data_IF_582145221935
#
_entry.id   IF_582145221935
#
_cell.length_a   1.000
_cell.length_b   1.000
_cell.length_c   1.000
_cell.angle_alpha   90.00
_cell.angle_beta   90.00
_cell.angle_gamma   90.00
#
_symmetry.space_group_name_H-M   'P 1'
#
loop_
_entity.id
_entity.type
_entity.pdbx_description
1 polymer ?
#
# COMPACT_ATOMS: atom_id res chain seq x y z
N UNK A 1 21.48 3.59 11.37
CA UNK A 1 20.25 3.56 10.37
C UNK A 1 19.25 4.39 10.67
N UNK A 2 18.42 6.26 10.33
CA UNK A 2 17.05 6.44 10.49
C UNK A 2 16.22 5.21 10.32
N UNK A 3 15.12 5.09 11.46
CA UNK A 3 14.17 4.22 11.51
C UNK A 3 13.20 4.45 10.20
N UNK A 4 12.37 3.79 9.51
CA UNK A 4 11.67 4.28 8.54
C UNK A 4 10.45 4.03 9.16
N UNK A 5 9.53 5.61 8.81
CA UNK A 5 8.18 5.90 9.53
C UNK A 5 6.69 4.95 9.07
N UNK A 6 6.24 4.46 9.56
CA UNK A 6 5.23 3.64 9.96
C UNK A 6 3.98 4.07 9.84
N UNK A 7 2.94 4.01 8.66
CA UNK A 7 1.87 4.29 8.38
C UNK A 7 0.51 3.12 8.67
N UNK A 8 -0.43 3.72 8.65
CA UNK A 8 -1.74 2.74 8.92
C UNK A 8 -2.52 2.53 7.26
N UNK A 9 -2.60 1.51 6.75
CA UNK A 9 -3.60 1.81 5.70
C UNK A 9 -5.14 1.66 6.60
N UNK A 10 -5.71 2.66 5.91
CA UNK A 10 -7.02 2.86 6.58
C UNK A 10 -7.93 2.18 6.20
N UNK A 11 -7.81 1.12 5.09
CA UNK A 11 -8.76 0.13 4.73
C UNK A 11 -8.90 -0.71 5.93
N UNK A 12 -8.05 -0.63 6.55
CA UNK A 12 -7.92 -1.63 7.97
C UNK A 12 -8.98 -1.74 8.93
N UNK A 13 -9.45 0.01 8.95
CA UNK A 13 -10.19 0.31 9.89
C UNK A 13 -11.40 1.45 8.81
N UNK A 14 -12.09 0.67 8.71
CA UNK A 14 -12.74 1.14 7.57
C UNK A 14 -14.44 1.38 7.55
N UNK A 15 -14.67 0.67 8.12
CA UNK A 15 -16.14 0.85 8.92
C UNK A 15 -15.85 2.11 9.87
N UNK A 16 -15.32 2.10 10.90
CA UNK A 16 -14.90 3.72 11.79
C UNK A 16 -14.31 4.98 10.80
N UNK A 17 -13.67 4.53 10.04
CA UNK A 17 -13.22 5.86 9.10
C UNK A 17 -14.89 5.80 8.45
N UNK A 18 -15.78 5.17 7.69
CA UNK A 18 -16.59 5.45 6.97
C UNK A 18 -17.73 6.40 7.78
N UNK A 19 -17.98 5.91 9.42
CA UNK A 19 -18.59 6.66 10.36
C UNK A 19 -17.81 7.99 11.14
N UNK A 20 -16.53 8.16 11.22
CA UNK A 20 -15.98 9.64 11.68
C UNK A 20 -14.55 9.05 11.18
N UNK A 21 -14.48 9.54 9.90
CA UNK A 21 -12.82 9.99 9.32
C UNK A 21 -12.09 10.72 10.05
N UNK A 22 -12.54 12.18 10.66
CA UNK A 22 -11.66 13.26 11.73
C UNK A 22 -11.09 12.88 13.32
N UNK A 23 -12.33 11.48 13.81
CA UNK A 23 -11.93 10.58 14.70
C UNK A 23 -10.74 9.48 14.24
N UNK A 24 -11.24 8.87 13.60
CA UNK A 24 -9.77 7.22 13.20
C UNK A 24 -8.42 8.29 13.21
N UNK A 25 -8.53 9.55 12.46
CA UNK A 25 -7.39 10.17 12.00
C UNK A 25 -6.41 10.64 13.49
N UNK A 26 -7.46 11.48 14.43
CA UNK A 26 -6.79 11.46 16.04
C UNK A 26 -6.44 10.18 16.43
N UNK A 27 -7.12 8.98 16.66
CA UNK A 27 -7.01 7.97 17.18
C UNK A 27 -5.93 7.56 16.43
N UNK A 28 -5.47 6.97 15.67
CA UNK A 28 -4.50 6.75 14.70
C UNK A 28 -2.79 7.14 15.26
N UNK A 29 -3.15 9.26 15.10
CA UNK A 29 -2.34 9.35 15.68
C UNK A 29 -1.79 9.49 17.20
N UNK A 30 -2.84 9.37 18.30
CA UNK A 30 -2.34 8.93 19.28
C UNK A 30 -2.40 7.26 19.60
N UNK A 31 -2.39 6.37 18.90
CA UNK A 31 -1.42 5.16 18.87
C UNK A 31 0.22 5.34 18.48
N UNK A 32 0.85 6.35 17.41
CA UNK A 32 1.50 6.77 17.39
C UNK A 32 2.49 6.41 16.23
N UNK A 33 1.51 6.47 15.19
CA UNK A 33 1.37 6.36 13.76
C UNK A 33 2.21 7.43 13.33
N UNK A 34 3.09 7.51 11.99
CA UNK A 34 3.74 8.86 11.83
C UNK A 34 2.62 9.23 10.43
N UNK A 35 1.96 8.41 10.05
CA UNK A 35 1.10 8.56 8.98
C UNK A 35 -0.25 7.44 8.78
N UNK A 36 -0.43 7.64 7.44
CA UNK A 36 -2.08 6.83 7.02
C UNK A 36 -2.00 6.54 5.50
N UNK A 37 -2.40 5.81 5.00
CA UNK A 37 -2.63 5.82 3.31
C UNK A 37 -3.88 5.33 3.39
N UNK A 38 -4.76 6.57 2.79
CA UNK A 38 -5.97 6.38 2.07
C UNK A 38 -6.29 5.48 1.68
N UNK A 39 -7.65 4.72 1.76
CA UNK A 39 -8.76 3.47 0.63
C UNK A 39 -9.82 4.34 1.06
N UNK A 40 -9.90 6.01 -0.05
CA UNK A 40 -11.75 6.27 -0.12
C UNK A 40 -11.17 7.99 0.80
N UNK A 41 -12.14 8.49 0.44
CA UNK A 41 -12.22 9.81 1.73
C UNK A 41 -14.08 10.14 2.08
N UNK A 42 -14.57 9.25 2.02
CA UNK A 42 -16.19 9.17 2.67
C UNK A 42 -16.52 10.57 2.81
N UNK A 43 -16.54 11.37 1.28
CA UNK A 43 -17.29 12.38 0.81
C UNK A 43 -16.50 13.78 1.68
N UNK A 44 -15.31 13.42 2.31
CA UNK A 44 -14.72 14.92 2.80
C UNK A 44 -13.90 15.48 1.84
N UNK A 45 -14.18 16.80 1.88
CA UNK A 45 -12.65 17.42 0.91
C UNK A 45 -11.30 17.59 1.21
N UNK A 46 -10.85 17.53 0.70
CA UNK A 46 -9.18 17.37 0.76
C UNK A 46 -8.48 18.45 1.61
N UNK A 47 -9.27 19.66 1.66
CA UNK A 47 -8.76 20.12 2.63
C UNK A 47 -9.18 20.13 3.95
N UNK A 48 -10.25 19.93 4.27
CA UNK A 48 -10.89 19.40 5.79
C UNK A 48 -10.11 18.28 5.99
N UNK A 49 -9.37 16.94 5.19
CA UNK A 49 -8.71 16.19 5.97
C UNK A 49 -7.34 16.19 6.35
N UNK A 50 -7.11 17.66 5.33
CA UNK A 50 -5.50 18.09 5.40
C UNK A 50 -5.51 18.64 6.91
N UNK A 51 -6.14 19.07 7.24
CA UNK A 51 -6.68 20.19 8.56
C UNK A 51 -6.20 19.16 9.57
N UNK A 52 -7.36 18.23 9.52
CA UNK A 52 -6.84 17.10 10.88
C UNK A 52 -5.78 16.58 10.77
N UNK A 53 -4.93 16.28 9.46
CA UNK A 53 -3.48 15.85 9.21
C UNK A 53 -2.44 16.47 10.28
N UNK A 54 -2.84 17.95 9.72
CA UNK A 54 -1.53 18.59 10.17
C UNK A 54 -1.88 18.95 11.62
N UNK A 55 -3.56 19.33 11.98
CA UNK A 55 -3.61 19.29 13.57
C UNK A 55 -3.13 17.77 14.27
N UNK A 56 -2.79 16.55 14.27
CA UNK A 56 -2.56 15.57 15.00
C UNK A 56 -1.34 15.17 14.21
N UNK A 57 -0.75 15.41 13.39
CA UNK A 57 1.08 15.23 13.13
C UNK A 57 1.33 14.44 12.00
N UNK A 58 0.20 13.78 11.79
CA UNK A 58 0.22 12.76 10.64
C UNK A 58 0.53 13.01 9.36
N UNK A 59 0.95 12.44 8.47
CA UNK A 59 1.66 12.36 7.20
C UNK A 59 0.03 11.79 5.94
N UNK A 60 -0.04 12.25 5.24
CA UNK A 60 -0.20 10.86 4.20
C UNK A 60 0.51 10.61 3.07
N UNK A 61 0.85 9.10 3.74
CA UNK A 61 2.11 8.17 2.87
C UNK A 61 1.63 7.44 1.34
N UNK A 62 0.29 7.84 1.32
CA UNK A 62 0.26 7.02 -0.11
C UNK A 62 -1.37 7.01 0.20
N UNK A 63 -2.38 6.73 -0.84
CA UNK A 63 -3.60 6.47 -1.44
C UNK A 63 -3.91 5.47 -2.48
N UNK A 64 -4.77 5.26 -2.11
CA UNK A 64 -5.39 3.78 -2.92
C UNK A 64 -6.03 4.26 -4.01
N UNK A 65 -5.86 4.61 -5.31
CA UNK A 65 -6.84 5.33 -6.55
C UNK A 65 -6.91 4.58 -7.63
N UNK A 66 -8.21 4.54 -8.10
CA UNK A 66 -8.98 3.37 -9.06
C UNK A 66 -7.97 4.24 -10.04
N UNK A 67 -7.32 3.28 -10.63
CA UNK A 67 -6.75 3.51 -11.91
C UNK A 67 -7.78 4.47 -13.13
N UNK A 68 -9.00 4.32 -13.23
CA UNK A 68 -9.53 5.02 -13.83
C UNK A 68 -9.69 6.68 -13.69
N UNK A 69 -9.52 6.84 -11.96
CA UNK A 69 -9.54 8.65 -11.84
C UNK A 69 -7.92 9.08 -12.43
N UNK A 70 -7.13 8.08 -12.70
CA UNK A 70 -5.99 8.94 -12.94
C UNK A 70 -5.47 8.46 -14.63
N UNK A 71 -7.03 8.43 -15.32
CA UNK A 71 -6.98 8.53 -16.61
C UNK A 71 -7.78 9.85 -17.30
N UNK A 72 -7.46 10.17 -18.58
CA UNK A 72 -7.73 11.37 -19.39
C UNK A 72 -8.23 12.33 -18.33
N UNK A 73 -9.34 13.14 -18.85
CA UNK A 73 -10.23 14.06 -18.28
C UNK A 73 -10.16 13.68 -16.84
N UNK A 74 -10.21 12.76 -15.88
CA UNK A 74 -10.27 13.10 -14.81
C UNK A 74 -8.74 13.06 -13.73
N UNK A 75 -7.38 12.97 -14.47
CA UNK A 75 -6.57 13.33 -13.86
C UNK A 75 -6.17 14.59 -13.01
N UNK A 76 -6.42 15.47 -13.72
CA UNK A 76 -6.36 16.87 -13.06
C UNK A 76 -6.57 17.03 -11.71
N UNK A 77 -8.13 16.77 -11.00
CA UNK A 77 -8.41 16.45 -9.97
C UNK A 77 -8.14 15.79 -9.11
N UNK A 78 -7.52 14.68 -9.68
CA UNK A 78 -6.84 13.96 -8.89
C UNK A 78 -5.50 14.08 -8.56
N UNK A 79 -5.27 14.87 -9.66
CA UNK A 79 -3.70 15.44 -8.58
C UNK A 79 -4.26 16.98 -8.07
N UNK A 80 -4.84 17.40 -7.75
CA UNK A 80 -5.43 18.64 -6.98
C UNK A 80 -5.18 18.25 -5.96
N UNK A 81 -6.50 17.25 -5.57
CA UNK A 81 -6.54 16.55 -4.36
C UNK A 81 -5.56 15.99 -3.49
N UNK A 82 -5.20 15.22 -4.32
CA UNK A 82 -3.59 14.11 -3.71
C UNK A 82 -2.96 15.48 -3.36
N UNK A 83 -2.76 16.87 -4.49
CA UNK A 83 -1.69 18.04 -3.67
C UNK A 83 -1.98 18.42 -2.64
N UNK A 84 -3.20 18.39 -2.53
CA UNK A 84 -4.00 19.29 -1.40
C UNK A 84 -3.63 18.01 -0.25
N UNK A 85 -3.60 17.01 -0.23
CA UNK A 85 -3.25 16.37 0.71
C UNK A 85 -1.72 16.32 1.44
N UNK A 86 -1.37 16.41 0.12
CA UNK A 86 0.85 16.23 0.55
C UNK A 86 1.11 14.92 0.09
N UNK A 87 0.16 14.14 -0.44
CA UNK A 87 0.44 12.70 -1.34
C UNK A 87 1.33 12.73 -2.35
N UNK A 88 1.83 12.08 -2.65
CA UNK A 88 2.82 11.54 -3.65
C UNK A 88 2.56 10.29 -4.22
N UNK A 89 2.28 9.52 -3.56
CA UNK A 89 2.06 7.97 -3.88
C UNK A 89 0.33 7.54 -3.87
N UNK A 90 0.15 7.24 -5.03
CA UNK A 90 -0.89 6.63 -5.79
C UNK A 90 -0.92 5.57 -6.07
N UNK A 91 -1.39 4.84 -5.77
CA UNK A 91 -1.53 3.28 -6.01
C UNK A 91 -3.06 3.04 -6.24
N UNK A 92 -2.78 1.80 -7.13
CA UNK A 92 -3.73 1.29 -7.82
C UNK A 92 -4.04 -0.13 -6.80
N UNK A 93 -5.57 -0.09 -5.98
CA UNK A 93 -5.22 -0.88 -5.26
C UNK A 93 -5.63 -2.67 -6.03
N UNK A 94 -6.12 -2.32 -7.06
CA UNK A 94 -6.77 -3.57 -8.02
C UNK A 94 -7.25 -3.23 -8.81
N UNK A 95 -7.19 -4.35 -10.02
CA UNK A 95 -7.51 -3.97 -11.68
C UNK A 95 -9.18 -4.92 -11.69
N UNK A 96 -10.03 -4.39 -12.71
CA UNK A 96 -10.66 -4.96 -13.28
C UNK A 96 -10.34 -6.49 -13.74
N UNK A 97 -11.20 -7.59 -13.74
CA UNK A 97 -11.22 -9.06 -14.83
C UNK A 97 -10.41 -8.47 -16.28
N UNK A 98 -11.11 -7.33 -16.92
CA UNK A 98 -10.73 -7.08 -18.12
C UNK A 98 -9.07 -6.78 -18.22
N UNK A 99 -8.72 -6.40 -17.29
CA UNK A 99 -7.18 -5.71 -17.35
C UNK A 99 -6.19 -6.97 -16.84
N UNK A 100 -6.67 -8.11 -16.31
CA UNK A 100 -6.20 -8.84 -15.51
C UNK A 100 -6.61 -10.40 -16.48
N UNK A 101 -7.17 -10.08 -16.74
CA UNK A 101 -7.97 -12.14 -17.55
C UNK A 101 -6.69 -12.96 -18.42
N UNK A 102 -5.29 -12.10 -18.69
CA UNK A 102 -4.58 -12.92 -19.60
C UNK A 102 -3.63 -11.73 -19.61
N UNK A 103 -2.57 -13.08 -20.21
CA UNK A 103 -1.12 -12.21 -20.55
C UNK A 103 -1.37 -10.94 -21.37
N UNK A 104 -1.86 -10.65 -22.40
CA UNK A 104 -1.52 -9.57 -22.88
C UNK A 104 -2.96 -8.57 -22.39
N UNK A 105 -3.62 -8.67 -21.48
CA UNK A 105 -4.20 -7.70 -20.42
C UNK A 105 -3.55 -7.20 -19.83
N UNK A 106 -2.54 -8.01 -19.15
CA UNK A 106 -1.21 -7.35 -17.90
C UNK A 106 -0.54 -6.55 -18.42
N UNK A 107 -0.08 -7.11 -20.24
CA UNK A 107 1.08 -6.36 -20.71
C UNK A 107 0.24 -4.83 -20.83
N UNK A 108 -0.94 -4.59 -21.72
CA UNK A 108 -1.59 -3.57 -21.91
C UNK A 108 -1.87 -2.70 -20.25
N UNK A 109 -2.23 -3.30 -19.36
CA UNK A 109 -2.39 -2.50 -18.25
C UNK A 109 -1.10 -1.90 -17.64
N UNK A 110 0.75 -2.49 -18.01
CA UNK A 110 1.77 -2.07 -17.48
C UNK A 110 1.72 -0.70 -18.76
N UNK A 111 1.66 -1.22 -19.83
CA UNK A 111 1.77 0.34 -20.73
C UNK A 111 0.73 1.52 -20.18
N UNK A 112 -0.13 0.93 -19.80
CA UNK A 112 -1.38 2.18 -19.33
C UNK A 112 -0.26 2.56 -18.06
N UNK A 113 -0.43 1.83 -16.91
CA UNK A 113 0.49 2.75 -15.55
C UNK A 113 1.99 3.31 -15.92
N UNK A 114 2.53 2.77 -16.96
CA UNK A 114 3.89 3.34 -17.57
C UNK A 114 3.24 5.19 -18.19
N UNK A 115 2.16 5.23 -19.10
CA UNK A 115 1.31 6.23 -19.32
C UNK A 115 0.69 7.26 -18.33
N UNK A 116 0.45 6.54 -17.29
CA UNK A 116 -0.14 7.46 -16.01
C UNK A 116 1.57 7.77 -14.82
N UNK A 117 2.43 7.09 -15.13
CA UNK A 117 3.72 7.29 -14.15
C UNK A 117 4.35 8.40 -15.49
N UNK A 118 3.99 8.65 -16.20
CA UNK A 118 4.94 10.00 -17.00
C UNK A 118 3.78 11.07 -17.22
N UNK A 119 2.74 10.77 -16.91
CA UNK A 119 2.04 12.33 -16.34
C UNK A 119 1.79 12.62 -15.09
N UNK A 120 2.36 11.42 -13.84
CA UNK A 120 2.10 12.24 -12.83
C UNK A 120 3.41 12.59 -12.43
N UNK A 121 4.57 12.47 -13.46
CA UNK A 121 6.06 12.88 -12.50
C UNK A 121 6.44 14.31 -12.97
N UNK A 122 5.77 15.19 -13.61
CA UNK A 122 5.88 16.80 -13.21
C UNK A 122 5.44 17.24 -12.32
N UNK A 123 3.91 16.65 -11.58
CA UNK A 123 3.74 16.82 -10.48
C UNK A 123 4.44 16.68 -9.13
N UNK A 124 5.42 16.19 -9.62
CA UNK A 124 5.97 14.88 -8.29
C UNK A 124 5.15 13.75 -7.53
N UNK A 125 4.67 13.25 -8.05
CA UNK A 125 3.88 12.20 -8.19
C UNK A 125 4.06 10.92 -8.40
N UNK A 126 3.92 9.61 -7.73
CA UNK A 126 4.25 8.65 -8.32
C UNK A 126 2.80 7.51 -8.51
N UNK A 127 3.28 6.55 -9.39
CA UNK A 127 2.14 5.42 -9.24
C UNK A 127 2.03 4.44 -8.67
N UNK A 128 1.85 3.73 -8.58
CA UNK A 128 2.02 1.89 -8.65
C UNK A 128 1.04 1.24 -8.46
N UNK A 129 1.51 -0.28 -8.05
CA UNK A 129 0.25 -1.53 -7.71
C UNK A 129 0.22 -1.67 -7.00
N UNK A 130 -0.45 -2.38 -5.63
CA UNK A 130 -0.22 -2.94 -4.51
C UNK A 130 -1.23 -4.24 -4.91
N UNK A 131 -0.47 -5.32 -4.71
CA UNK A 131 -1.13 -6.28 -4.74
C UNK A 131 -1.48 -7.47 -3.81
N UNK A 132 -2.73 -8.75 -4.60
CA UNK A 132 -3.55 -9.45 -3.44
C UNK A 132 -2.71 -11.03 -3.96
N UNK A 133 -3.21 -11.72 -3.59
CA UNK A 133 -2.69 -13.47 -3.44
C UNK A 133 -2.56 -13.79 -5.18
N UNK A 134 -3.66 -13.36 -5.64
CA UNK A 134 -3.82 -13.70 -7.29
C UNK A 134 -2.76 -13.59 -8.44
N UNK A 135 -2.43 -12.33 -7.99
CA UNK A 135 -1.34 -11.84 -9.05
C UNK A 135 0.25 -12.87 -8.11
N UNK A 136 0.11 -14.30 -7.72
CA UNK A 136 1.02 -14.99 -7.23
C UNK A 136 0.92 -16.26 -8.18
N UNK A 137 -0.72 -16.21 -8.61
CA UNK A 137 -1.16 -17.83 -9.40
C UNK A 137 -0.58 -17.82 -10.22
N UNK A 138 -0.03 -19.21 -10.74
CA UNK A 138 0.51 -19.56 -12.29
C UNK A 138 -0.45 -18.91 -13.44
N UNK A 139 0.22 -18.06 -14.68
CA UNK A 139 -0.74 -17.61 -15.53
C UNK A 139 -0.08 -18.37 -16.76
N UNK A 140 -0.09 -19.52 -17.52
CA UNK A 140 0.37 -20.08 -18.51
C UNK A 140 2.08 -20.31 -18.73
N UNK A 141 2.64 -20.42 -17.28
CA UNK A 141 3.95 -20.77 -17.10
C UNK A 141 4.77 -19.27 -16.30
N UNK A 142 3.48 -18.45 -16.11
CA UNK A 142 4.62 -16.90 -15.99
C UNK A 142 3.33 -16.62 -14.57
N UNK A 143 4.08 -15.75 -13.63
CA UNK A 143 3.20 -14.71 -12.68
C UNK A 143 2.71 -13.34 -13.46
N UNK A 144 1.66 -13.26 -12.69
CA UNK A 144 0.62 -12.17 -13.44
C UNK A 144 1.82 -10.45 -12.84
N UNK A 145 2.37 -11.07 -11.48
CA UNK A 145 3.52 -10.15 -11.23
C UNK A 145 4.22 -9.39 -11.92
N UNK A 146 4.95 -10.81 -12.34
CA UNK A 146 6.44 -10.80 -12.80
C UNK A 146 6.36 -10.28 -14.58
N UNK A 147 4.82 -10.38 -15.18
CA UNK A 147 4.05 -9.85 -16.38
C UNK A 147 4.08 -8.52 -16.11
N UNK A 148 3.67 -7.75 -15.23
CA UNK A 148 3.02 -6.41 -14.98
C UNK A 148 4.46 -5.83 -14.59
N UNK A 149 5.18 -6.12 -13.92
CA UNK A 149 6.55 -5.19 -13.64
C UNK A 149 7.71 -5.43 -13.82
N UNK A 150 8.10 -6.68 -14.73
CA UNK A 150 8.94 -7.00 -15.97
C UNK A 150 8.56 -5.94 -17.31
N UNK A 151 7.16 -5.52 -17.61
CA UNK A 151 6.84 -4.00 -18.40
C UNK A 151 6.64 -2.89 -17.92
N UNK A 152 6.86 -2.84 -16.82
CA UNK A 152 6.87 -1.18 -15.93
C UNK A 152 7.69 -0.48 -15.70
N UNK A 153 7.79 0.50 -16.28
CA UNK A 153 9.34 1.33 -16.35
C UNK A 153 9.78 1.49 -14.60
N UNK A 154 10.68 1.66 -14.05
CA UNK A 154 11.43 1.91 -12.68
C UNK A 154 10.08 3.41 -11.90
N UNK A 155 9.60 4.39 -12.62
CA UNK A 155 8.94 5.20 -12.19
C UNK A 155 7.58 4.48 -11.82
N UNK A 156 6.82 3.55 -11.63
CA UNK A 156 5.91 2.81 -11.16
C UNK A 156 6.10 1.84 -10.05
N UNK A 157 5.61 2.21 -8.76
CA UNK A 157 6.14 1.52 -7.53
C UNK A 157 5.53 0.56 -7.09
N UNK A 158 6.22 -0.49 -6.86
CA UNK A 158 5.74 -1.51 -6.43
C UNK A 158 5.61 -1.87 -4.83
N UNK A 159 4.54 -1.38 -4.87
CA UNK A 159 3.85 -1.56 -3.29
C UNK A 159 3.61 -3.04 -3.00
N UNK A 160 4.72 -3.66 -2.26
CA UNK A 160 4.46 -5.06 -2.02
C UNK A 160 3.34 -5.08 -0.94
N UNK A 161 2.75 -6.22 -0.56
CA UNK A 161 1.94 -6.39 0.71
C UNK A 161 2.18 -7.91 0.41
N UNK A 162 3.06 -7.83 2.25
CA UNK A 162 3.64 -9.54 2.64
C UNK A 162 2.89 -10.66 2.93
N UNK A 163 1.69 -9.92 3.26
CA UNK A 163 0.59 -11.39 3.84
C UNK A 163 -0.23 -11.74 2.66
N UNK A 164 -0.66 -10.93 1.59
CA UNK A 164 -1.31 -11.27 0.21
C UNK A 164 -0.10 -11.90 -0.44
N UNK A 165 0.91 -11.65 -0.88
CA UNK A 165 2.04 -12.66 -1.41
C UNK A 165 2.29 -14.06 -0.55
N UNK A 166 2.22 -13.72 0.59
CA UNK A 166 2.78 -14.97 1.18
C UNK A 166 1.06 -16.40 0.76
N UNK A 167 0.09 -16.07 0.93
CA UNK A 167 -1.30 -16.00 0.88
C UNK A 167 -1.25 -16.36 -0.50
N UNK A 168 -0.28 -16.01 -1.69
CA UNK A 168 -0.37 -16.41 -3.17
C UNK A 168 0.85 -17.34 -3.15
N UNK A 169 1.56 -17.75 -2.01
CA UNK A 169 2.60 -19.24 -2.40
C UNK A 169 3.89 -18.20 -2.40
N UNK A 170 3.80 -16.84 -2.70
CA UNK A 170 4.86 -15.95 -2.71
C UNK A 170 5.86 -15.67 -1.63
N UNK A 171 7.15 -15.50 -1.51
CA UNK A 171 7.91 -15.28 -0.19
C UNK A 171 8.28 -13.92 -1.01
N UNK A 172 8.29 -13.00 0.32
CA UNK A 172 8.29 -11.53 -0.07
C UNK A 172 10.06 -11.18 -0.61
N UNK A 173 10.43 -11.78 -0.05
CA UNK A 173 12.38 -12.15 -0.50
C UNK A 173 12.78 -12.05 -1.91
N UNK A 174 12.14 -13.04 -2.54
CA UNK A 174 12.19 -13.22 -3.79
C UNK A 174 12.19 -11.80 -4.66
N UNK A 175 11.14 -11.66 -4.34
CA UNK A 175 10.19 -9.99 -5.24
C UNK A 175 10.93 -8.81 -4.60
N UNK A 176 11.66 -8.70 -3.78
CA UNK A 176 12.16 -7.46 -3.50
C UNK A 176 13.45 -7.34 -3.80
N UNK A 177 14.32 -8.89 -4.30
CA UNK A 177 15.68 -9.21 -4.98
C UNK A 177 15.76 -8.69 -6.22
N UNK A 178 14.49 -9.55 -6.95
CA UNK A 178 14.61 -9.17 -8.48
C UNK A 178 13.87 -7.38 -8.79
N UNK A 179 13.32 -6.68 -7.96
CA UNK A 179 12.82 -5.10 -8.39
C UNK A 179 13.35 -4.45 -7.21
N UNK A 180 14.96 -4.29 -7.28
CA UNK A 180 15.22 -3.27 -6.31
C UNK A 180 15.34 -1.95 -6.45
N UNK A 181 14.99 -1.04 -5.38
CA UNK A 181 14.56 0.33 -5.20
C UNK A 181 13.30 0.29 -5.83
N UNK A 182 11.91 -0.35 -5.98
CA UNK A 182 10.79 -0.45 -6.48
C UNK A 182 10.04 -0.65 -5.32
N UNK A 183 10.22 -0.93 -3.92
CA UNK A 183 9.12 -1.18 -3.52
C UNK A 183 9.12 0.29 -2.45
N UNK A 184 8.75 1.12 -2.72
CA UNK A 184 9.04 2.85 -1.97
C UNK A 184 8.09 2.64 -0.58
N UNK A 185 7.34 2.01 -0.98
CA UNK A 185 6.21 1.82 0.35
C UNK A 185 5.53 0.32 0.33
N UNK A 186 5.65 0.16 1.30
CA UNK A 186 5.47 -1.66 1.64
C UNK A 186 4.25 -1.88 2.62
N UNK A 187 3.34 -2.57 2.23
CA UNK A 187 2.09 -3.07 3.12
C UNK A 187 2.44 -4.46 4.05
N UNK A 188 2.74 -4.33 5.18
CA UNK A 188 2.97 -5.05 6.42
C UNK A 188 1.76 -5.61 6.78
N UNK A 189 1.38 -6.79 5.77
CA UNK A 189 0.28 -7.82 6.51
C UNK A 189 0.88 -8.75 7.39
N UNK A 190 0.59 -9.35 8.17
CA UNK A 190 0.76 -10.78 8.56
C UNK A 190 -0.75 -12.01 7.83
N UNK A 191 0.59 -13.13 7.75
CA UNK A 191 -0.40 -13.91 7.09
C UNK A 191 0.26 -15.27 8.01
N UNK A 192 -0.93 -16.18 8.51
CA UNK A 192 -0.58 -17.09 9.29
C UNK A 192 -1.73 -18.58 8.35
N UNK A 193 -1.35 -19.59 7.48
CA UNK A 193 -2.01 -20.84 7.54
C UNK A 193 -3.15 -21.33 8.42
N UNK A 194 -3.08 -21.34 9.65
CA UNK A 194 -3.64 -21.54 11.13
C UNK A 194 -4.44 -20.59 11.55
N UNK A 195 -4.12 -19.23 11.34
CA UNK A 195 -4.95 -18.49 12.03
C UNK A 195 -4.77 -16.91 11.24
N UNK A 196 -6.17 -17.07 10.59
CA UNK A 196 -6.25 -15.80 9.79
C UNK A 196 -6.68 -14.54 10.32
N UNK A 197 -7.23 -14.50 11.72
CA UNK A 197 -6.60 -13.13 12.55
C UNK A 197 -5.07 -12.82 13.46
N UNK A 198 -4.56 -13.50 12.45
CA UNK A 198 -2.94 -13.25 13.43
C UNK A 198 -2.36 -11.80 13.14
N UNK A 199 -1.74 -11.36 14.12
CA UNK A 199 -1.67 -9.33 13.91
C UNK A 199 0.27 -10.14 13.25
N UNK A 200 0.40 -8.85 13.22
CA UNK A 200 2.29 -8.73 13.24
C UNK A 200 2.46 -9.04 13.89
N UNK A 201 3.61 -10.07 13.40
CA UNK A 201 4.63 -11.07 14.01
C UNK A 201 4.07 -12.38 15.16
N UNK A 202 2.62 -12.83 14.98
CA UNK A 202 2.07 -14.10 15.22
C UNK A 202 1.76 -14.67 14.26
N UNK A 203 2.34 -14.57 13.07
CA UNK A 203 1.67 -15.52 11.66
C UNK A 203 3.58 -16.44 10.76
N UNK A 204 3.12 -16.14 9.69
CA UNK A 204 4.02 -17.19 9.23
C UNK A 204 5.27 -16.10 8.30
N UNK A 205 4.70 -14.87 8.20
CA UNK A 205 5.67 -13.62 7.96
C UNK A 205 7.14 -13.51 8.04
N UNK A 206 7.88 -13.35 7.31
CA UNK A 206 9.59 -13.84 7.67
C UNK A 206 10.20 -12.15 7.61
N UNK A 207 9.47 -11.74 9.00
CA UNK A 207 9.55 -10.08 9.22
C UNK A 207 11.83 -10.05 9.12
N UNK A 208 12.41 -10.34 9.48
CA UNK A 208 13.20 -10.07 9.59
C UNK A 208 14.50 -9.96 8.19
N UNK A 209 14.06 -10.79 7.52
CA UNK A 209 14.48 -10.90 5.96
C UNK A 209 14.03 -9.46 5.62
N UNK A 210 12.05 -9.51 5.36
CA UNK A 210 11.86 -8.33 4.90
C UNK A 210 11.96 -6.73 5.35
N UNK A 211 12.23 -6.80 6.68
CA UNK A 211 12.85 -5.63 6.51
C UNK A 211 14.07 -5.13 6.61
N UNK A 212 15.28 -6.41 6.32
CA UNK A 212 16.40 -6.22 6.06
C UNK A 212 16.40 -5.89 4.36
N UNK A 213 15.63 -6.32 3.37
CA UNK A 213 15.61 -5.94 2.06
C UNK A 213 14.76 -4.61 1.84
N UNK A 214 14.10 -4.34 2.57
CA UNK A 214 13.02 -2.94 2.38
C UNK A 214 14.28 -1.98 2.77
N UNK A 215 15.05 -2.05 3.77
CA UNK A 215 15.98 -0.95 3.97
C UNK A 215 17.51 -1.29 3.77
N UNK A 216 17.73 -2.00 2.60
CA UNK A 216 19.22 -2.24 1.93
C UNK A 216 18.65 -1.91 0.44
N UNK A 217 17.92 -2.69 -0.55
CA UNK A 217 17.58 -3.05 -1.47
C UNK A 217 16.27 -2.19 -2.23
N UNK A 218 15.39 -2.78 -1.01
CA UNK A 218 13.90 -2.37 -1.66
C UNK A 218 13.78 -0.63 -1.65
N UNK A 219 14.41 0.26 -1.09
CA UNK A 219 14.07 1.33 -1.62
C UNK A 219 13.24 2.48 -0.94
N UNK A 220 12.94 1.59 0.33
CA UNK A 220 11.36 1.78 0.96
C UNK A 220 11.48 3.00 1.95
N UNK A 221 10.32 3.49 1.97
CA UNK A 221 11.06 5.10 2.39
C UNK A 221 9.09 5.07 3.65
N UNK A 222 8.34 4.00 3.64
CA UNK A 222 7.19 3.61 4.28
C UNK A 222 7.07 2.19 4.53
N UNK A 223 6.62 1.69 5.96
CA UNK A 223 5.61 1.08 5.84
C UNK A 223 4.54 0.84 6.51
N UNK A 224 3.62 0.48 5.71
CA UNK A 224 2.17 0.79 6.24
C UNK A 224 1.58 -0.74 6.63
N UNK A 225 0.96 -0.64 7.65
CA UNK A 225 0.20 -1.54 8.22
C UNK A 225 -1.08 -1.85 7.92
N UNK A 226 -1.49 -3.09 7.51
CA UNK A 226 -2.99 -3.63 7.00
C UNK A 226 -3.58 -4.43 7.63
N UNK A 227 -4.05 -4.58 7.98
CA UNK A 227 -5.27 -6.18 8.67
C UNK A 227 -6.45 -5.94 8.26
N UNK A 228 -6.96 -7.00 7.84
CA UNK A 228 -8.06 -7.18 7.19
C UNK A 228 -9.26 -8.19 8.26
N UNK A 229 -8.73 -9.21 8.32
CA UNK A 229 -9.09 -10.11 9.26
C UNK A 229 -9.39 -9.80 10.67
N UNK A 230 -9.86 -9.82 11.76
CA UNK A 230 -10.20 -9.32 13.09
C UNK A 230 -10.22 -10.32 14.35
N UNK A 231 -9.32 -10.36 15.20
CA UNK A 231 -9.31 -10.90 16.37
C UNK A 231 -10.00 -10.08 17.64
N UNK A 232 -9.60 -8.81 17.39
CA UNK A 232 -10.04 -7.61 18.24
C UNK A 232 -10.52 -6.42 17.06
N UNK A 233 -11.38 -5.42 18.16
CA UNK A 233 -12.10 -4.23 17.21
C UNK A 233 -10.91 -3.81 16.12
N UNK A 234 -10.97 -3.43 15.07
CA UNK A 234 -10.21 -3.11 14.15
C UNK A 234 -9.43 -1.86 14.80
N UNK A 235 -9.69 -0.79 15.67
CA UNK A 235 -8.46 -0.35 16.08
C UNK A 235 -7.84 -0.39 17.01
N UNK A 236 -7.98 -1.52 17.64
CA UNK A 236 -7.28 -2.40 18.87
C UNK A 236 -6.52 -3.32 17.74
N UNK A 237 -7.07 -3.78 17.35
CA UNK A 237 -5.82 -4.73 15.82
C UNK A 237 -4.74 -3.75 15.30
N UNK A 238 -4.93 -2.65 15.08
CA UNK A 238 -4.05 -1.44 14.45
C UNK A 238 -3.03 -1.11 15.70
N UNK A 239 -3.63 -0.91 16.37
CA UNK A 239 -2.35 -0.73 18.06
C UNK A 239 -1.76 -1.54 18.27
N UNK A 240 -2.22 -2.42 18.45
CA UNK A 240 -0.95 -4.20 18.91
C UNK A 240 -0.49 -4.59 17.64
N UNK A 241 -0.77 -4.39 16.53
CA UNK A 241 0.29 -4.49 15.25
C UNK A 241 1.43 -3.46 15.25
N UNK A 242 0.87 -2.17 15.40
CA UNK A 242 2.44 -1.01 15.76
C UNK A 242 3.13 -1.30 17.10
N UNK A 243 2.46 -1.89 18.25
CA UNK A 243 3.47 -2.21 19.23
C UNK A 243 4.21 -3.70 19.11
N UNK A 244 3.75 -4.81 18.05
CA UNK A 244 3.87 -5.52 17.93
C UNK A 244 5.33 -5.11 16.69
N UNK A 245 5.32 -4.21 16.06
CA UNK A 245 6.58 -3.68 15.03
C UNK A 245 7.78 -3.10 16.23
N UNK A 246 7.15 -2.44 17.02
CA UNK A 246 7.74 -1.52 18.11
C UNK A 246 8.94 -2.76 18.66
N UNK A 247 8.72 -3.85 19.06
CA UNK A 247 8.96 -4.62 20.00
C UNK A 247 9.94 -5.14 18.91
N UNK A 248 9.80 -5.47 17.57
CA UNK A 248 10.37 -6.05 16.88
C UNK A 248 11.70 -4.78 16.49
N UNK A 249 11.96 -3.57 17.00
CA UNK A 249 12.83 -2.34 16.84
C UNK A 249 12.53 -1.66 15.70
N UNK A 250 11.16 -1.39 15.16
CA UNK A 250 10.73 -0.93 14.27
C UNK A 250 9.74 0.27 14.88
#
# INVERSE_FOLDING_TARGET
MTKLPIALQLYSVRDDAAKDLPGVLRAVAKMGYDGVEFAGYYGHEAADIKKVLDEVGLKCCGGHIGIDSMLGGALPATIEFQRTLGNKFLIVPGLSTERTNSKAAWLKTAETMNEIAANLKPHGMLTGYHNHHTEFLDMDGELPWDIFFGNTSPDVVMQFDTGNALHGGAEAGTFLRRYPNRALTVHLKEYSATNETALIGEGDVKWDEIFNLCETIGGTQWYIVEQESYAYPPLECADRSLQNLRKMGK
#
